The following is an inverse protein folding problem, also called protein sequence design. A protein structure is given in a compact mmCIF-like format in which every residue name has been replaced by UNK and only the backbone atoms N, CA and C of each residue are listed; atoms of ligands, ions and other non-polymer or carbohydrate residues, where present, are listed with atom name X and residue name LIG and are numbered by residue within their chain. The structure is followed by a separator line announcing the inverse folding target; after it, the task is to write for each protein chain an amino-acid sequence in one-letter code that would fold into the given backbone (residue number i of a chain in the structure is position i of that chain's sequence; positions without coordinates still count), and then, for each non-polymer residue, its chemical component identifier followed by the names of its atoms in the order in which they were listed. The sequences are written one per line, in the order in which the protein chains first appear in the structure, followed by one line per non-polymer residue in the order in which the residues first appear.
data_IF_097602479504
#
_entry.id   IF_097602479504
#
_cell.length_a   1.000
_cell.length_b   1.000
_cell.length_c   1.000
_cell.angle_alpha   90.00
_cell.angle_beta   90.00
_cell.angle_gamma   90.00
#
_symmetry.space_group_name_H-M   'P 1'
#
loop_
_entity.id
_entity.type
_entity.pdbx_description
1 polymer ?
#
# COMPACT_ATOMS: atom_id res chain seq x y z
N UNK A 1 -22.07 43.29 -35.69
CA UNK A 1 -21.55 41.68 -35.66
C UNK A 1 -22.88 41.12 -34.97
N UNK A 2 -23.55 40.16 -35.61
CA UNK A 2 -24.78 39.60 -34.90
C UNK A 2 -23.94 38.45 -33.77
N UNK A 3 -23.93 38.70 -32.66
CA UNK A 3 -23.47 38.05 -31.61
C UNK A 3 -24.42 36.66 -31.34
N UNK A 4 -25.71 36.38 -31.83
CA UNK A 4 -26.44 34.83 -32.18
C UNK A 4 -25.73 34.19 -33.36
N UNK A 5 -25.29 35.09 -34.31
CA UNK A 5 -24.65 34.14 -35.50
C UNK A 5 -23.38 33.65 -35.01
N UNK A 6 -22.66 34.59 -34.44
CA UNK A 6 -21.03 33.94 -33.82
C UNK A 6 -21.24 32.72 -32.59
N UNK A 7 -22.31 32.78 -31.86
CA UNK A 7 -22.55 31.24 -31.21
C UNK A 7 -22.87 30.46 -31.85
N UNK A 8 -23.67 30.59 -32.73
CA UNK A 8 -24.25 29.61 -33.84
C UNK A 8 -22.76 29.13 -33.71
N UNK A 9 -21.92 29.67 -35.13
CA UNK A 9 -20.72 29.33 -35.68
C UNK A 9 -20.29 28.60 -34.51
N UNK A 10 -19.70 29.00 -33.24
CA UNK A 10 -18.86 28.48 -32.01
C UNK A 10 -19.03 26.99 -32.13
N UNK A 11 -20.82 26.80 -31.60
CA UNK A 11 -21.64 26.01 -31.33
C UNK A 11 -21.53 24.89 -32.34
N UNK A 12 -20.91 24.99 -33.89
CA UNK A 12 -21.19 23.85 -35.14
C UNK A 12 -19.54 23.80 -35.08
N UNK A 13 -18.41 24.16 -34.95
CA UNK A 13 -17.48 23.55 -34.68
C UNK A 13 -16.90 23.32 -33.90
N UNK A 14 -17.76 23.30 -32.43
CA UNK A 14 -17.27 22.35 -31.27
C UNK A 14 -17.89 21.04 -31.35
N UNK A 15 -18.92 21.03 -31.97
CA UNK A 15 -19.92 19.80 -32.29
C UNK A 15 -18.91 18.74 -33.60
N UNK A 16 -18.66 19.73 -34.91
CA UNK A 16 -17.91 19.06 -35.87
C UNK A 16 -16.45 18.53 -35.02
N UNK A 17 -15.71 19.15 -33.66
CA UNK A 17 -14.61 18.36 -33.30
C UNK A 17 -15.16 17.32 -32.24
N UNK A 18 -16.21 17.34 -31.42
CA UNK A 18 -16.79 16.14 -30.70
C UNK A 18 -17.00 15.22 -31.57
N UNK A 19 -17.46 15.25 -32.41
CA UNK A 19 -17.41 14.20 -33.66
C UNK A 19 -16.79 13.28 -34.19
N UNK A 20 -15.34 14.63 -34.65
CA UNK A 20 -14.18 14.16 -35.19
C UNK A 20 -13.53 13.05 -34.36
N UNK A 21 -13.44 13.79 -33.06
CA UNK A 21 -12.71 12.80 -32.06
C UNK A 21 -13.10 11.43 -31.77
N UNK A 22 -14.63 11.43 -32.00
CA UNK A 22 -15.38 10.05 -31.56
C UNK A 22 -14.84 9.49 -32.99
N UNK A 23 -15.13 9.22 -34.17
CA UNK A 23 -14.86 9.04 -34.98
C UNK A 23 -13.17 8.55 -35.48
N UNK A 24 -11.98 9.30 -34.74
CA UNK A 24 -10.78 8.60 -34.82
C UNK A 24 -10.66 7.72 -33.42
N UNK A 25 -11.04 7.56 -32.64
CA UNK A 25 -11.05 6.99 -31.71
C UNK A 25 -11.70 5.16 -31.84
N UNK A 26 -12.85 5.36 -32.70
CA UNK A 26 -12.94 3.62 -33.73
C UNK A 26 -12.08 3.73 -34.43
N UNK A 27 -11.59 4.34 -35.30
CA UNK A 27 -10.23 3.96 -36.53
C UNK A 27 -8.97 3.97 -36.26
N UNK A 28 -8.57 3.96 -34.60
CA UNK A 28 -7.32 3.45 -34.36
C UNK A 28 -7.02 2.34 -34.13
N UNK A 29 -5.99 1.61 -34.95
CA UNK A 29 -5.81 0.05 -35.16
C UNK A 29 -5.29 -0.02 -34.12
N UNK A 30 -6.04 -1.24 -33.31
CA UNK A 30 -5.49 -2.01 -32.29
C UNK A 30 -4.61 -2.63 -32.74
N UNK A 31 -3.41 -2.08 -31.84
CA UNK A 31 -1.92 -3.18 -32.13
C UNK A 31 -2.11 -4.27 -31.10
N UNK A 32 -2.35 -5.59 -31.55
CA UNK A 32 -2.61 -6.58 -31.25
C UNK A 32 -1.30 -7.34 -31.07
N UNK A 33 -0.33 -7.74 -30.21
CA UNK A 33 1.05 -8.13 -29.83
C UNK A 33 0.71 -9.57 -29.78
N UNK A 34 1.12 -9.63 -31.20
CA UNK A 34 0.89 -11.39 -31.42
C UNK A 34 2.44 -12.38 -30.70
N UNK A 35 1.39 -12.62 -29.99
CA UNK A 35 2.16 -14.23 -29.06
C UNK A 35 2.47 -15.40 -30.01
N UNK A 36 4.17 -15.59 -30.12
CA UNK A 36 4.45 -16.43 -30.92
C UNK A 36 3.68 -17.77 -30.77
N UNK A 37 3.45 -18.53 -30.69
CA UNK A 37 3.16 -20.31 -30.65
C UNK A 37 4.63 -20.58 -31.03
N UNK A 38 5.19 -21.52 -30.56
CA UNK A 38 6.28 -22.29 -31.07
C UNK A 38 6.24 -23.73 -30.28
N UNK A 39 5.65 -24.59 -30.94
CA UNK A 39 6.16 -25.70 -30.92
C UNK A 39 5.85 -26.98 -29.86
N UNK A 40 4.34 -27.91 -30.22
CA UNK A 40 4.40 -29.19 -29.95
C UNK A 40 5.40 -30.12 -30.24
N UNK A 41 5.82 -31.13 -29.46
CA UNK A 41 7.11 -32.14 -29.51
C UNK A 41 6.73 -32.80 -28.52
N UNK A 42 6.02 -33.58 -28.89
CA UNK A 42 5.70 -35.03 -28.63
C UNK A 42 7.08 -35.58 -27.94
N UNK A 43 6.71 -36.47 -26.65
CA UNK A 43 6.52 -37.99 -26.12
C UNK A 43 8.27 -38.45 -25.42
N UNK A 44 8.11 -38.59 -24.18
CA UNK A 44 9.10 -39.75 -23.66
C UNK A 44 8.44 -39.76 -22.15
N UNK A 45 7.55 -40.78 -21.82
CA UNK A 45 7.31 -41.76 -20.56
C UNK A 45 7.99 -41.79 -19.93
N UNK A 46 8.78 -41.46 -18.75
CA UNK A 46 10.01 -42.09 -17.61
C UNK A 46 9.53 -41.93 -16.44
N UNK A 47 9.43 -42.90 -16.23
CA UNK A 47 8.61 -43.22 -14.31
C UNK A 47 10.10 -43.55 -13.80
N UNK A 48 10.28 -42.26 -13.06
CA UNK A 48 11.40 -42.37 -11.64
C UNK A 48 10.93 -42.21 -10.65
N UNK A 49 11.24 -43.74 -10.05
CA UNK A 49 10.37 -43.88 -8.16
C UNK A 49 11.50 -42.80 -7.38
N UNK A 50 10.65 -42.01 -6.75
CA UNK A 50 11.05 -41.40 -5.61
C UNK A 50 10.90 -42.28 -4.47
N UNK A 51 12.12 -42.78 -3.96
CA UNK A 51 12.41 -43.09 -2.43
C UNK A 51 12.10 -42.23 -1.29
N UNK A 52 12.16 -42.49 -0.24
CA UNK A 52 11.12 -41.58 0.61
C UNK A 52 12.34 -41.11 1.71
N UNK A 53 13.06 -40.10 2.25
CA UNK A 53 14.50 -39.89 2.43
C UNK A 53 14.13 -39.51 4.27
N UNK A 54 14.58 -40.03 5.15
CA UNK A 54 14.47 -39.93 6.42
C UNK A 54 14.64 -39.02 6.92
N UNK A 55 13.49 -38.84 8.22
CA UNK A 55 13.45 -37.46 9.00
C UNK A 55 15.14 -37.48 9.77
N UNK A 56 15.74 -36.14 10.07
CA UNK A 56 16.50 -36.35 11.52
C UNK A 56 15.93 -36.04 12.67
N UNK A 57 16.49 -37.03 13.30
CA UNK A 57 15.93 -37.13 15.06
C UNK A 57 16.68 -36.23 15.89
N UNK A 58 15.46 -35.80 16.81
CA UNK A 58 15.46 -35.17 18.00
C UNK A 58 16.91 -35.61 18.84
N UNK A 59 17.74 -34.99 19.31
CA UNK A 59 18.74 -35.11 20.23
C UNK A 59 18.35 -33.85 21.52
N UNK A 60 17.92 -34.60 22.50
CA UNK A 60 17.78 -33.17 23.63
C UNK A 60 19.13 -32.92 23.95
N UNK A 61 19.56 -31.12 24.28
CA UNK A 61 20.78 -30.86 25.47
C UNK A 61 20.49 -30.70 26.65
N UNK A 62 20.94 -31.07 27.19
CA UNK A 62 21.08 -30.93 28.97
C UNK A 62 21.01 -29.36 29.16
N UNK A 63 20.24 -29.49 30.38
CA UNK A 63 20.31 -28.06 31.17
C UNK A 63 21.87 -28.24 31.85
N UNK A 64 22.71 -26.99 31.89
CA UNK A 64 23.57 -26.57 33.11
C UNK A 64 23.30 -24.94 33.42
N UNK A 65 22.71 -25.12 34.73
CA UNK A 65 22.60 -24.21 35.13
C UNK A 65 23.67 -23.23 36.09
N UNK A 66 24.11 -21.82 35.32
CA UNK A 66 24.86 -21.41 35.96
C UNK A 66 24.20 -19.77 36.88
N UNK A 67 24.19 -19.89 37.87
CA UNK A 67 24.05 -18.84 39.34
C UNK A 67 25.18 -18.06 38.94
N UNK A 68 24.98 -16.58 38.47
CA UNK A 68 25.33 -15.22 38.82
C UNK A 68 24.66 -14.34 39.60
N UNK A 69 24.52 -13.97 40.79
CA UNK A 69 24.73 -13.32 41.53
C UNK A 69 24.51 -11.39 41.28
N UNK A 70 23.28 -11.40 41.69
CA UNK A 70 22.83 -9.79 42.15
C UNK A 70 23.98 -8.83 42.08
N UNK A 71 23.80 -7.64 41.51
CA UNK A 71 24.23 -6.39 42.17
C UNK A 71 23.07 -5.39 42.00
N UNK A 72 22.70 -5.08 43.04
CA UNK A 72 21.77 -4.43 43.31
C UNK A 72 21.76 -2.91 42.29
N UNK A 73 20.59 -2.06 42.32
CA UNK A 73 19.89 -0.90 41.49
C UNK A 73 20.74 0.56 41.86
N UNK A 74 21.29 0.92 40.87
CA UNK A 74 20.82 2.46 41.27
C UNK A 74 20.06 2.63 40.30
N UNK A 75 19.14 3.98 41.34
CA UNK A 75 18.19 4.13 40.62
C UNK A 75 17.73 5.58 39.32
N UNK A 76 18.09 4.64 38.53
CA UNK A 76 18.06 5.16 37.06
C UNK A 76 16.49 5.69 36.73
N UNK A 77 15.90 6.95 36.70
CA UNK A 77 15.24 7.69 36.40
C UNK A 77 14.03 6.97 35.33
N UNK A 78 13.09 6.22 35.84
CA UNK A 78 12.60 5.52 34.68
C UNK A 78 12.08 7.01 33.58
N UNK A 79 12.60 7.09 32.42
CA UNK A 79 12.09 7.73 31.66
C UNK A 79 10.86 6.93 30.61
N UNK A 80 10.01 6.96 30.72
CA UNK A 80 8.47 6.22 31.17
C UNK A 80 8.75 6.30 29.11
N UNK A 81 9.34 5.44 28.51
CA UNK A 81 9.31 4.95 26.92
C UNK A 81 7.76 5.34 26.79
N UNK A 82 7.26 6.18 25.96
CA UNK A 82 5.80 6.19 25.61
C UNK A 82 5.80 5.44 24.54
N UNK A 83 5.35 4.27 24.98
CA UNK A 83 5.35 3.33 23.51
C UNK A 83 4.35 3.65 22.64
N UNK A 84 4.68 4.89 22.09
CA UNK A 84 3.50 4.81 21.20
C UNK A 84 4.11 4.79 19.43
N UNK A 85 3.37 4.02 18.79
CA UNK A 85 3.36 3.59 17.31
C UNK A 85 2.46 4.35 16.15
N UNK A 86 3.04 4.50 15.42
CA UNK A 86 2.17 5.17 13.95
C UNK A 86 2.14 3.90 13.14
N UNK A 87 1.31 3.76 12.61
CA UNK A 87 0.65 2.80 11.40
C UNK A 87 0.02 3.20 10.27
N UNK A 88 0.27 3.12 9.48
CA UNK A 88 -0.16 3.66 8.05
C UNK A 88 -0.81 2.45 7.40
N UNK A 89 -1.73 2.58 7.62
CA UNK A 89 -3.06 1.34 6.89
C UNK A 89 -3.17 1.19 5.42
N UNK A 90 -2.66 0.71 4.24
CA UNK A 90 -3.39 1.04 2.80
C UNK A 90 -4.53 0.05 2.87
N UNK A 91 -5.57 0.50 3.13
CA UNK A 91 -6.69 -0.65 2.76
C UNK A 91 -7.25 -0.52 1.57
N UNK A 92 -7.05 -1.48 1.10
CA UNK A 92 -7.95 -2.67 -0.43
C UNK A 92 -9.20 -3.27 0.18
N UNK A 93 -9.56 -3.60 -1.35
CA UNK A 93 -10.41 -5.12 -1.80
C UNK A 93 -9.28 -5.68 -2.56
N UNK A 94 -10.16 -7.26 -2.26
CA UNK A 94 -9.43 -8.33 -3.74
C UNK A 94 -9.28 -7.75 -5.24
N UNK A 95 -10.15 -6.91 -5.37
CA UNK A 95 -10.28 -6.11 -6.58
C UNK A 95 -9.22 -5.31 -6.65
N UNK A 96 -7.86 -4.85 -7.02
CA UNK A 96 -7.30 -3.79 -7.47
C UNK A 96 -6.65 -3.42 -8.50
N UNK A 97 -7.38 -2.01 -9.26
CA UNK A 97 -7.62 -1.18 -10.38
C UNK A 97 -5.57 -0.35 -10.33
N UNK A 98 -5.39 -0.12 -11.40
CA UNK A 98 -4.13 0.58 -11.71
C UNK A 98 -3.87 1.62 -10.65
N UNK A 99 -4.89 2.34 -10.53
CA UNK A 99 -4.64 3.63 -9.87
C UNK A 99 -4.36 3.23 -8.40
N UNK A 100 -5.26 2.42 -8.04
CA UNK A 100 -5.23 1.45 -6.44
C UNK A 100 -3.89 1.09 -6.45
N UNK A 101 -3.26 0.38 -7.01
CA UNK A 101 -1.98 -0.41 -6.86
C UNK A 101 -1.02 1.20 -7.29
N UNK A 102 -1.23 1.94 -7.59
CA UNK A 102 -0.14 3.08 -7.76
C UNK A 102 -0.44 4.29 -6.08
N UNK A 103 -1.04 4.26 -5.70
CA UNK A 103 -1.53 5.00 -4.41
C UNK A 103 -0.68 3.55 -3.49
N UNK A 104 -1.16 2.33 -3.66
CA UNK A 104 -0.20 1.72 -2.58
C UNK A 104 0.85 1.44 -2.52
N UNK A 105 1.70 1.82 -3.96
CA UNK A 105 3.46 1.70 -4.31
C UNK A 105 3.89 3.38 -3.58
N UNK A 106 3.36 4.13 -3.92
CA UNK A 106 3.34 5.56 -3.87
C UNK A 106 3.67 5.53 -2.37
N UNK A 107 2.63 4.94 -1.50
CA UNK A 107 2.67 5.08 0.00
C UNK A 107 3.48 4.63 0.43
N UNK A 108 3.99 3.30 0.09
CA UNK A 108 5.15 2.42 0.59
C UNK A 108 6.18 3.31 -0.02
N UNK A 109 6.13 3.32 -0.93
CA UNK A 109 7.53 4.59 -1.36
C UNK A 109 7.91 5.74 -0.71
N UNK A 110 7.08 6.60 -0.62
CA UNK A 110 7.43 7.78 0.20
C UNK A 110 7.39 7.71 1.87
N UNK A 111 6.51 6.99 2.47
CA UNK A 111 7.25 5.98 3.92
C UNK A 111 8.92 5.34 3.80
N UNK A 112 9.24 4.54 3.31
CA UNK A 112 10.61 3.82 3.08
C UNK A 112 11.44 5.12 2.71
N UNK A 113 11.16 5.91 2.14
CA UNK A 113 12.29 7.00 1.57
C UNK A 113 12.42 7.93 2.76
N UNK A 114 11.15 8.98 3.22
CA UNK A 114 11.79 9.58 3.87
C UNK A 114 11.30 9.29 5.88
N UNK A 115 11.11 8.09 5.93
CA UNK A 115 11.33 7.47 7.31
C UNK A 115 11.82 5.86 7.85
N UNK A 116 12.50 5.62 6.78
CA UNK A 116 13.61 4.50 7.35
C UNK A 116 13.98 4.24 8.75
N UNK A 117 14.55 5.47 9.21
CA UNK A 117 14.54 4.96 10.48
C UNK A 117 13.57 5.09 11.55
N UNK A 118 12.17 5.66 10.91
CA UNK A 118 11.18 5.37 11.82
C UNK A 118 10.50 4.00 11.95
N UNK A 119 10.51 3.23 10.54
CA UNK A 119 10.51 1.80 10.04
C UNK A 119 10.83 0.76 10.98
N UNK A 120 12.71 1.19 10.92
CA UNK A 120 13.90 0.65 11.69
C UNK A 120 13.63 0.64 13.17
N UNK A 121 13.00 1.05 13.91
CA UNK A 121 12.63 1.62 15.12
C UNK A 121 11.20 0.88 15.31
N UNK A 122 10.89 0.34 14.52
CA UNK A 122 9.23 -0.04 14.69
C UNK A 122 8.44 0.97 15.81
N UNK A 123 9.03 2.45 15.03
CA UNK A 123 7.84 3.63 15.55
C UNK A 123 6.89 4.34 14.58
N UNK A 124 7.05 3.54 13.40
CA UNK A 124 6.33 3.59 12.25
C UNK A 124 6.13 1.93 11.22
N UNK A 125 5.08 1.83 11.11
CA UNK A 125 4.85 0.23 10.80
C UNK A 125 4.01 1.05 9.11
N UNK A 126 4.12 0.22 8.13
CA UNK A 126 3.46 0.48 6.53
C UNK A 126 2.82 -1.37 6.72
N UNK A 127 0.98 -0.87 7.00
CA UNK A 127 0.42 -2.34 6.41
C UNK A 127 -0.89 -1.98 5.41
N UNK A 128 -0.53 -2.92 4.57
CA UNK A 128 -1.88 -3.12 3.64
C UNK A 128 -2.81 -3.89 4.00
N UNK A 129 -4.19 -3.78 4.18
CA UNK A 129 -5.09 -4.23 4.12
C UNK A 129 -5.82 -4.93 3.40
N UNK A 130 -6.16 -6.03 3.11
CA UNK A 130 -7.43 -6.63 2.25
C UNK A 130 -9.06 -6.68 3.26
N UNK A 131 -9.40 -5.33 3.23
CA UNK A 131 -11.13 -5.10 3.88
C UNK A 131 -11.82 -6.22 3.86
N UNK A 132 -11.58 -6.96 2.28
CA UNK A 132 -12.83 -7.80 1.84
C UNK A 132 -12.33 -9.26 2.87
N UNK A 133 -11.69 -9.62 3.45
CA UNK A 133 -11.20 -10.70 4.40
C UNK A 133 -12.48 -10.70 5.92
N UNK A 134 -12.30 -11.81 6.36
CA UNK A 134 -13.52 -11.78 7.03
C UNK A 134 -12.91 -11.12 8.36
N UNK A 135 -11.92 -11.15 8.82
CA UNK A 135 -11.14 -10.61 9.84
C UNK A 135 -10.94 -9.40 9.79
N UNK A 136 -10.43 -8.60 8.49
CA UNK A 136 -10.50 -7.09 8.56
C UNK A 136 -12.12 -6.69 7.68
N UNK A 137 -13.05 -6.75 8.29
CA UNK A 137 -14.17 -5.90 7.65
C UNK A 137 -14.85 -5.05 8.61
N UNK A 138 -14.36 -5.21 10.07
CA UNK A 138 -14.19 -3.81 11.05
C UNK A 138 -13.53 -3.02 10.54
N UNK A 139 -12.56 -2.70 9.50
CA UNK A 139 -11.93 -1.73 9.27
C UNK A 139 -13.06 -0.62 8.60
N UNK A 140 -13.77 -1.34 8.21
CA UNK A 140 -14.79 -0.45 7.10
C UNK A 140 -15.59 0.28 7.75
N UNK A 141 -16.32 -0.02 9.41
CA UNK A 141 -16.81 0.58 10.41
C UNK A 141 -15.80 1.53 11.07
N UNK A 142 -14.83 1.07 11.27
CA UNK A 142 -14.11 1.79 12.12
C UNK A 142 -13.14 2.73 12.09
N UNK A 143 -12.88 2.86 10.92
CA UNK A 143 -12.64 4.35 9.90
C UNK A 143 -12.95 4.80 8.61
N UNK A 144 -14.38 4.61 8.77
CA UNK A 144 -15.64 5.01 8.02
C UNK A 144 -14.98 4.92 6.62
N UNK A 145 -14.72 3.91 5.72
CA UNK A 145 -13.79 4.02 4.68
C UNK A 145 -14.77 3.68 3.42
N UNK A 146 -15.04 4.47 3.09
CA UNK A 146 -15.95 4.48 1.61
C UNK A 146 -15.45 4.16 0.33
N UNK A 147 -13.46 3.78 0.35
CA UNK A 147 -13.10 3.59 -0.72
C UNK A 147 -11.71 3.42 -0.14
N UNK A 148 -11.26 2.78 -1.15
CA UNK A 148 -9.47 2.19 -1.16
C UNK A 148 -8.93 3.57 -0.11
N UNK A 149 -7.92 3.66 0.88
CA UNK A 149 -7.81 4.69 1.63
C UNK A 149 -6.44 4.26 2.23
N UNK A 150 -6.19 5.28 2.31
CA UNK A 150 -4.35 5.52 3.10
C UNK A 150 -4.91 6.09 4.74
N UNK A 151 -4.63 5.28 5.59
CA UNK A 151 -5.12 5.79 7.01
C UNK A 151 -3.87 5.56 7.95
N UNK A 152 -3.67 6.99 8.57
CA UNK A 152 -2.88 6.86 9.44
C UNK A 152 -3.18 6.68 11.16
N UNK A 153 -2.94 5.70 11.67
CA UNK A 153 -3.59 5.44 13.22
C UNK A 153 -2.19 5.12 14.14
N UNK A 154 -2.33 6.43 14.83
CA UNK A 154 -1.13 6.85 16.01
C UNK A 154 -1.87 5.68 17.40
N UNK A 155 -1.13 5.02 18.11
CA UNK A 155 -0.92 4.06 19.04
C UNK A 155 -0.15 4.80 20.00
N UNK A 156 -0.65 4.55 21.52
CA UNK A 156 0.19 4.57 22.58
C UNK A 156 -0.63 3.82 23.54
N UNK A 157 0.37 3.05 24.16
CA UNK A 157 0.55 1.98 25.21
C UNK A 157 -0.54 0.89 24.65
N UNK A 158 -0.41 0.51 22.90
CA UNK A 158 -1.23 -0.47 22.32
C UNK A 158 -2.74 0.13 21.95
N UNK A 159 -3.26 1.04 22.65
CA UNK A 159 -4.27 2.00 22.04
C UNK A 159 -4.48 2.99 21.11
N UNK A 160 -5.36 2.83 20.19
CA UNK A 160 -5.75 3.96 19.15
C UNK A 160 -6.07 5.23 20.00
N UNK A 161 -4.98 6.23 19.89
CA UNK A 161 -5.48 7.56 19.79
C UNK A 161 -6.09 8.48 19.18
N UNK A 162 -5.40 8.55 18.05
CA UNK A 162 -6.35 9.10 16.62
C UNK A 162 -5.65 8.66 15.48
N UNK A 163 -6.56 8.86 14.76
CA UNK A 163 -6.24 8.40 12.83
C UNK A 163 -6.57 9.52 11.96
N UNK A 164 -6.44 9.63 11.10
CA UNK A 164 -6.51 10.60 9.82
C UNK A 164 -6.77 9.39 8.90
N UNK A 165 -7.69 9.52 7.87
CA UNK A 165 -7.84 8.82 6.44
C UNK A 165 -6.86 10.24 5.59
N UNK A 166 -6.14 9.77 4.92
CA UNK A 166 -5.11 10.62 3.60
C UNK A 166 -6.07 10.57 2.34
N UNK A 167 -7.13 11.40 2.75
CA UNK A 167 -8.41 11.41 1.63
C UNK A 167 -7.99 11.97 -0.06
N UNK A 168 -6.75 13.01 0.11
CA UNK A 168 -5.88 13.45 -0.88
C UNK A 168 -5.16 12.63 -2.20
N UNK A 169 -4.37 11.90 -0.90
CA UNK A 169 -3.99 10.80 -2.24
C UNK A 169 -4.74 10.47 -3.75
N UNK A 170 -5.80 10.23 -3.83
CA UNK A 170 -6.60 10.07 -4.75
C UNK A 170 -6.57 11.34 -5.90
N UNK A 171 -6.46 12.43 -5.56
CA UNK A 171 -5.99 14.02 -6.09
C UNK A 171 -5.29 13.76 -6.48
N UNK A 172 -3.78 13.51 -5.97
CA UNK A 172 -2.46 13.63 -6.08
C UNK A 172 -1.66 12.16 -7.03
N UNK A 173 -2.66 11.20 -6.82
CA UNK A 173 -1.66 10.45 -7.56
C UNK A 173 -1.06 10.21 -8.82
N UNK A 174 -1.66 11.26 -9.66
CA UNK A 174 -1.43 12.05 -11.15
C UNK A 174 -0.08 12.59 -10.80
N UNK A 175 0.52 13.17 -10.09
CA UNK A 175 1.90 14.03 -9.40
C UNK A 175 2.44 13.20 -8.36
N UNK A 176 3.74 12.71 -8.48
CA UNK A 176 4.27 11.80 -7.59
C UNK A 176 4.74 12.92 -6.89
N UNK A 177 5.58 13.70 -6.96
CA UNK A 177 6.49 14.52 -6.01
C UNK A 177 5.38 15.43 -5.09
N UNK A 178 4.27 16.03 -5.56
CA UNK A 178 3.08 16.49 -4.29
C UNK A 178 2.53 15.02 -3.49
N UNK A 179 2.06 14.02 -4.39
CA UNK A 179 1.91 12.77 -3.53
C UNK A 179 2.46 12.42 -2.06
N UNK A 180 4.19 12.57 -2.66
CA UNK A 180 5.27 12.50 -2.03
C UNK A 180 5.19 13.49 -0.56
N UNK A 181 5.41 14.24 -1.07
CA UNK A 181 5.27 15.59 0.10
C UNK A 181 4.09 15.19 0.63
N UNK A 182 2.60 15.69 0.41
CA UNK A 182 1.67 15.16 1.35
C UNK A 182 1.56 13.85 2.16
N UNK A 183 2.37 12.32 1.94
CA UNK A 183 2.28 11.82 2.39
C UNK A 183 3.51 11.84 3.63
N UNK A 184 4.78 12.62 3.45
CA UNK A 184 5.69 13.21 4.07
C UNK A 184 5.22 14.20 5.50
N UNK A 185 4.43 14.59 5.22
CA UNK A 185 3.99 15.84 5.56
C UNK A 185 2.96 15.48 6.76
N UNK A 186 2.22 14.53 6.66
CA UNK A 186 0.84 13.82 6.86
C UNK A 186 1.81 13.14 8.04
N UNK A 187 2.68 11.87 7.97
CA UNK A 187 3.23 10.69 8.34
C UNK A 187 4.29 11.98 9.58
N UNK A 188 5.28 12.67 9.06
CA UNK A 188 5.82 13.52 10.11
C UNK A 188 4.99 14.35 11.18
N UNK A 189 3.70 15.03 11.15
CA UNK A 189 2.95 15.64 11.53
C UNK A 189 2.55 14.83 12.89
N UNK A 190 1.69 13.13 12.69
CA UNK A 190 1.74 12.36 13.27
C UNK A 190 2.65 11.92 14.60
N UNK A 191 3.98 11.73 13.78
CA UNK A 191 5.35 11.21 14.62
C UNK A 191 5.83 12.00 15.51
N UNK A 192 5.04 13.57 15.07
CA UNK A 192 5.42 14.63 16.52
C UNK A 192 4.37 14.43 17.71
N UNK A 193 3.55 13.76 17.41
CA UNK A 193 2.58 13.37 18.76
C UNK A 193 3.07 12.34 19.46
N UNK A 194 3.81 11.27 18.69
CA UNK A 194 4.61 10.16 19.75
C UNK A 194 5.48 10.27 20.62
#
# INVERSE_FOLDING_TARGET
MDIRKLIKGLLFIFVALSLGVLIYKEFSPKSESRANNIVETRGEKTTVSVEPMPAPKSQPLKEAATKQKEKAPSPLTEVKAQNSKLIAYYFHGTFRCTTCRTIEEYSHDAIQAYFAKELRKGRLEFRPVNVEEPGNKHFIQDYQLVTRSLVLSLLSDGREKKWKNLADVWKLVRDKDKFFQYVKDEVAKLLKET
#
